data_IF_511101018975
#
_entry.id   IF_511101018975
#
_cell.length_a   1.000
_cell.length_b   1.000
_cell.length_c   1.000
_cell.angle_alpha   90.00
_cell.angle_beta   90.00
_cell.angle_gamma   90.00
#
_symmetry.space_group_name_H-M   'P 1'
#
loop_
_entity.id
_entity.type
_entity.pdbx_description
1 polymer ?
#
# COMPACT_ATOMS: atom_id res chain seq x y z
N UNK A 1 19.23 -12.16 -18.12
CA UNK A 1 19.22 -12.68 -16.74
C UNK A 1 18.99 -14.16 -16.99
N UNK A 2 20.00 -15.07 -16.10
CA UNK A 2 19.85 -16.33 -15.84
C UNK A 2 18.59 -16.49 -15.83
N UNK A 3 17.22 -17.44 -16.80
CA UNK A 3 16.27 -17.39 -16.06
C UNK A 3 16.48 -19.03 -15.00
N UNK A 4 16.33 -19.46 -13.91
CA UNK A 4 16.16 -20.92 -12.97
C UNK A 4 14.90 -21.21 -13.14
N UNK A 5 14.93 -22.43 -13.38
CA UNK A 5 13.60 -23.59 -13.17
C UNK A 5 13.22 -23.30 -11.94
N UNK A 6 11.84 -23.18 -11.41
CA UNK A 6 11.40 -23.37 -10.19
C UNK A 6 12.03 -24.40 -9.33
N UNK A 7 12.13 -25.22 -9.69
CA UNK A 7 13.02 -26.60 -9.07
C UNK A 7 14.34 -26.64 -8.66
N UNK A 8 14.96 -25.40 -9.58
CA UNK A 8 16.19 -25.21 -8.95
C UNK A 8 16.42 -24.21 -7.59
N UNK A 9 15.35 -23.37 -7.67
CA UNK A 9 15.32 -22.61 -6.78
C UNK A 9 14.42 -23.01 -5.51
N UNK A 10 13.54 -23.84 -5.49
CA UNK A 10 12.67 -24.38 -4.22
C UNK A 10 12.65 -25.71 -4.30
N UNK A 11 13.12 -26.09 -3.06
CA UNK A 11 13.26 -27.00 -2.70
C UNK A 11 11.86 -27.96 -1.72
N UNK A 12 11.47 -29.09 -2.33
CA UNK A 12 10.56 -30.10 -1.48
C UNK A 12 10.70 -29.54 0.43
N UNK A 13 9.83 -29.11 0.90
CA UNK A 13 9.70 -29.24 2.59
C UNK A 13 10.07 -27.81 3.09
N UNK A 14 10.87 -26.45 2.22
CA UNK A 14 11.26 -25.38 2.21
C UNK A 14 10.12 -24.52 2.55
N UNK A 15 9.93 -23.73 3.73
CA UNK A 15 9.10 -22.63 4.20
C UNK A 15 9.67 -21.76 3.27
N UNK A 16 8.61 -21.03 2.68
CA UNK A 16 8.72 -19.77 1.86
C UNK A 16 7.95 -18.65 2.48
N UNK A 17 8.35 -17.55 2.34
CA UNK A 17 7.24 -16.62 2.33
C UNK A 17 6.59 -15.87 1.05
N UNK A 18 5.48 -15.92 0.63
CA UNK A 18 4.41 -15.63 -0.69
C UNK A 18 4.01 -14.43 -0.41
N UNK A 19 3.29 -14.05 -1.69
CA UNK A 19 2.44 -12.67 -1.48
C UNK A 19 1.26 -13.19 -2.34
N UNK A 20 0.09 -12.90 -2.01
CA UNK A 20 -1.05 -13.23 -3.19
C UNK A 20 -1.28 -11.89 -3.55
N UNK A 21 -1.40 -12.27 -5.41
CA UNK A 21 -1.64 -11.23 -5.99
C UNK A 21 -2.98 -10.59 -6.45
N UNK A 22 -3.80 -12.23 -7.08
CA UNK A 22 -4.70 -12.27 -7.31
C UNK A 22 -5.32 -13.62 -6.37
N UNK A 23 -6.56 -13.30 -6.09
CA UNK A 23 -7.58 -14.34 -5.61
C UNK A 23 -7.45 -15.65 -6.88
N UNK A 24 -8.35 -16.89 -6.32
CA UNK A 24 -8.88 -17.54 -7.34
C UNK A 24 -9.83 -17.10 -8.16
N UNK A 25 -9.93 -17.65 -9.51
CA UNK A 25 -10.86 -17.24 -10.32
C UNK A 25 -11.45 -18.28 -11.14
N UNK A 26 -12.64 -18.80 -10.97
CA UNK A 26 -12.99 -19.78 -11.16
C UNK A 26 -11.95 -21.11 -11.28
N UNK A 27 -11.72 -21.68 -12.21
CA UNK A 27 -10.71 -22.92 -12.18
C UNK A 27 -9.51 -22.75 -12.27
N UNK A 28 -9.13 -21.19 -12.15
CA UNK A 28 -7.46 -20.57 -12.00
C UNK A 28 -6.97 -20.60 -10.31
N UNK A 29 -6.32 -21.14 -9.89
CA UNK A 29 -5.73 -20.80 -8.65
C UNK A 29 -5.52 -19.30 -8.33
N UNK A 30 -4.70 -19.24 -7.16
CA UNK A 30 -4.36 -17.46 -6.61
C UNK A 30 -2.93 -17.43 -7.80
N UNK A 31 -2.70 -16.42 -7.86
CA UNK A 31 -1.46 -16.18 -8.37
C UNK A 31 -0.51 -15.17 -7.48
N UNK A 32 0.29 -16.70 -7.20
CA UNK A 32 1.64 -15.87 -6.21
C UNK A 32 2.41 -15.20 -6.53
N UNK A 33 3.61 -14.51 -5.92
CA UNK A 33 4.71 -14.62 -5.71
C UNK A 33 5.91 -14.39 -4.66
N UNK A 34 7.08 -14.79 -4.90
CA UNK A 34 7.92 -14.46 -3.88
C UNK A 34 8.69 -13.26 -4.08
N UNK A 35 8.60 -12.33 -4.62
CA UNK A 35 9.28 -11.21 -4.73
C UNK A 35 7.88 -9.61 -3.88
N UNK A 36 8.16 -9.77 -2.91
CA UNK A 36 7.26 -8.99 -1.94
C UNK A 36 7.38 -7.54 -2.44
N UNK A 37 6.14 -6.98 -2.32
CA UNK A 37 5.64 -5.75 -2.68
C UNK A 37 4.93 -4.97 -1.64
N UNK A 38 5.33 -3.88 -0.87
CA UNK A 38 4.14 -3.37 0.10
C UNK A 38 3.56 -1.72 -0.21
N UNK A 39 2.59 -1.47 -0.56
CA UNK A 39 2.01 -0.50 -1.29
C UNK A 39 2.04 0.75 0.36
N UNK A 40 2.71 1.54 -0.01
CA UNK A 40 2.92 3.04 0.54
C UNK A 40 1.56 4.42 0.32
N UNK A 41 1.64 4.72 0.68
CA UNK A 41 0.90 6.39 0.08
C UNK A 41 1.65 7.15 -1.18
N UNK A 42 2.75 7.14 -1.23
CA UNK A 42 3.83 7.60 -2.30
C UNK A 42 4.53 6.90 -3.05
N UNK A 43 5.24 5.89 -2.05
CA UNK A 43 5.90 4.80 -2.85
C UNK A 43 5.37 3.51 -2.61
N UNK A 44 5.67 2.44 -3.50
CA UNK A 44 5.88 0.61 -2.96
C UNK A 44 7.47 0.58 -2.78
N UNK A 45 7.28 -0.48 -1.52
CA UNK A 45 8.79 -0.88 -1.48
C UNK A 45 8.64 -2.08 -1.54
N UNK A 46 9.73 -2.71 -2.40
CA UNK A 46 9.97 -3.89 -2.89
C UNK A 46 11.23 -4.35 -1.92
N UNK A 47 11.14 -5.11 -0.81
CA UNK A 47 11.82 -5.43 0.80
C UNK A 47 13.05 -6.05 -0.33
N UNK A 48 12.79 -7.08 -0.89
CA UNK A 48 13.56 -8.83 -1.26
C UNK A 48 14.21 -8.54 -2.71
N UNK A 49 14.07 -6.78 -3.75
CA UNK A 49 14.25 -6.84 -4.94
C UNK A 49 15.17 -5.89 -4.82
N UNK A 50 16.68 -5.64 -4.94
CA UNK A 50 17.98 -5.32 -4.63
C UNK A 50 17.91 -3.96 -6.03
N UNK A 51 16.63 -3.25 -6.72
CA UNK A 51 16.33 -2.77 -7.96
C UNK A 51 16.93 -0.80 -7.58
N UNK A 52 16.80 -0.62 -6.27
CA UNK A 52 17.02 0.81 -5.69
C UNK A 52 15.64 1.59 -6.00
N UNK A 53 16.16 2.71 -6.56
CA UNK A 53 14.59 3.25 -7.03
C UNK A 53 14.44 3.61 -7.90
N UNK A 54 13.05 3.14 -8.46
CA UNK A 54 11.92 3.06 -9.84
C UNK A 54 10.98 4.46 -9.74
N UNK A 55 10.54 4.78 -11.00
CA UNK A 55 9.24 5.55 -10.87
C UNK A 55 7.91 5.19 -12.05
N UNK A 56 7.19 4.97 -11.24
CA UNK A 56 6.16 4.79 -11.90
C UNK A 56 5.70 5.12 -13.46
N UNK A 57 6.04 4.25 -13.96
CA UNK A 57 5.27 4.11 -15.98
C UNK A 57 4.38 5.29 -16.02
N UNK A 58 3.25 5.64 -15.31
CA UNK A 58 1.99 6.43 -15.54
C UNK A 58 2.51 7.71 -15.08
N UNK A 59 3.65 8.33 -14.85
CA UNK A 59 4.41 9.54 -14.93
C UNK A 59 5.25 9.61 -15.71
N UNK A 60 4.07 10.43 -16.76
CA UNK A 60 4.41 10.63 -18.55
C UNK A 60 5.60 12.01 -18.44
N UNK A 61 5.71 12.79 -17.85
CA UNK A 61 6.52 14.09 -17.54
C UNK A 61 7.89 13.98 -17.73
N UNK A 62 8.94 14.50 -18.53
CA UNK A 62 10.22 14.07 -18.35
C UNK A 62 10.90 15.11 -17.27
N UNK A 63 10.27 15.97 -17.11
CA UNK A 63 10.65 16.73 -15.89
C UNK A 63 10.56 16.74 -14.68
N UNK A 64 9.19 16.07 -14.15
CA UNK A 64 8.80 15.32 -12.98
C UNK A 64 9.66 14.50 -12.85
N UNK A 65 9.86 13.31 -13.53
CA UNK A 65 10.92 12.39 -13.99
C UNK A 65 12.53 12.35 -13.28
N UNK A 66 12.67 13.71 -13.80
CA UNK A 66 14.66 13.84 -13.60
C UNK A 66 13.75 14.75 -12.42
N UNK A 67 13.10 15.27 -11.05
CA UNK A 67 13.36 15.85 -10.23
C UNK A 67 13.25 14.11 -9.24
N UNK A 68 11.91 13.54 -9.66
CA UNK A 68 12.31 12.46 -8.90
C UNK A 68 13.36 11.38 -8.72
N UNK A 69 13.52 11.50 -9.85
CA UNK A 69 15.25 10.81 -9.72
C UNK A 69 16.43 11.32 -8.67
N UNK A 70 16.08 12.84 -9.22
CA UNK A 70 17.28 13.43 -8.09
C UNK A 70 17.04 13.57 -6.67
N UNK A 71 15.68 12.92 -6.17
CA UNK A 71 15.26 13.18 -4.95
C UNK A 71 15.56 11.80 -4.63
N UNK A 72 15.51 10.65 -5.21
CA UNK A 72 15.91 9.26 -4.81
C UNK A 72 17.29 9.01 -4.66
N UNK A 73 17.98 9.74 -5.57
CA UNK A 73 19.61 9.76 -5.34
C UNK A 73 19.90 10.26 -4.01
N UNK A 74 19.18 11.03 -2.80
CA UNK A 74 19.55 11.76 -2.06
C UNK A 74 18.33 10.67 -0.94
N UNK A 75 17.72 9.83 -1.08
CA UNK A 75 17.38 9.04 -0.13
C UNK A 75 18.05 7.67 0.07
N UNK A 76 18.67 7.20 1.30
CA UNK A 76 19.02 6.48 2.05
C UNK A 76 18.17 4.83 1.61
N UNK A 77 18.06 4.54 0.43
CA UNK A 77 17.69 3.16 0.05
C UNK A 77 18.55 2.16 0.71
N UNK A 78 17.91 0.91 1.64
CA UNK A 78 18.71 -0.50 1.92
C UNK A 78 19.21 -0.88 0.60
N UNK A 79 20.63 -1.24 0.52
CA UNK A 79 21.21 -1.97 -0.89
C UNK A 79 20.10 -3.25 -1.17
N UNK A 80 19.71 -4.02 -0.34
CA UNK A 80 18.68 -5.17 -0.56
C UNK A 80 17.84 -4.94 -1.04
N UNK A 81 17.07 -3.50 -0.79
CA UNK A 81 15.77 -3.08 -0.94
C UNK A 81 15.33 -2.31 -2.67
N UNK A 82 14.29 -1.99 -3.03
CA UNK A 82 14.05 -1.45 -4.13
C UNK A 82 12.40 -0.26 -4.13
N UNK A 83 12.58 0.87 -4.38
CA UNK A 83 11.30 1.09 -4.21
C UNK A 83 10.55 1.87 -5.75
N UNK A 84 9.48 2.37 -5.70
CA UNK A 84 8.94 2.61 -6.98
C UNK A 84 8.24 3.82 -6.72
N UNK A 85 8.39 4.99 -6.97
CA UNK A 85 7.53 6.46 -6.81
C UNK A 85 6.00 6.33 -7.29
N UNK A 86 4.72 6.09 -6.33
CA UNK A 86 3.81 6.09 -7.45
C UNK A 86 3.30 7.71 -7.56
N UNK A 87 2.35 7.65 -8.55
CA UNK A 87 1.84 8.75 -9.05
C UNK A 87 1.30 9.91 -8.24
N UNK A 88 1.03 9.71 -6.93
CA UNK A 88 0.59 10.29 -6.00
C UNK A 88 1.91 11.19 -5.10
N UNK A 89 3.20 10.65 -5.65
CA UNK A 89 4.73 11.27 -5.02
C UNK A 89 4.95 11.73 -6.05
N UNK A 90 4.47 12.32 -6.84
CA UNK A 90 5.32 13.02 -8.23
C UNK A 90 5.66 14.07 -7.56
N UNK A 91 5.14 14.85 -6.83
CA UNK A 91 5.09 15.84 -6.63
C UNK A 91 5.14 16.45 -5.12
N UNK A 92 5.88 15.26 -4.20
CA UNK A 92 6.04 15.12 -2.95
C UNK A 92 7.59 15.86 -2.63
N UNK A 93 7.64 16.11 -1.39
CA UNK A 93 8.66 16.60 -0.87
C UNK A 93 9.94 15.70 -0.29
N UNK A 94 11.28 15.41 -0.62
CA UNK A 94 12.29 14.18 -0.03
C UNK A 94 11.70 13.74 1.33
N UNK A 95 11.42 14.43 2.66
CA UNK A 95 10.74 13.93 3.94
C UNK A 95 9.48 13.38 3.75
N UNK A 96 8.44 13.62 3.18
CA UNK A 96 7.51 13.06 2.78
C UNK A 96 7.52 11.50 2.20
N UNK A 97 8.57 11.34 1.14
CA UNK A 97 9.20 10.12 0.69
C UNK A 97 9.19 9.17 1.87
N UNK A 98 10.36 9.81 2.25
CA UNK A 98 11.69 9.31 3.65
C UNK A 98 10.62 8.83 4.42
N UNK A 99 9.84 9.58 5.17
CA UNK A 99 8.37 8.95 6.35
C UNK A 99 7.77 7.97 6.06
N UNK A 100 7.38 8.18 4.29
CA UNK A 100 6.52 6.58 3.89
C UNK A 100 7.29 5.61 3.72
N UNK A 101 8.49 5.79 3.48
CA UNK A 101 9.42 4.78 3.35
C UNK A 101 9.81 4.22 4.84
N UNK A 102 10.29 4.99 5.83
CA UNK A 102 10.55 4.31 7.05
C UNK A 102 9.29 3.35 7.34
N UNK A 103 7.84 4.12 7.11
CA UNK A 103 6.59 3.51 7.32
C UNK A 103 6.60 1.98 7.17
N UNK A 104 6.63 1.92 5.88
CA UNK A 104 6.81 0.57 5.13
C UNK A 104 8.49 -0.01 5.61
N UNK A 105 8.72 0.16 5.89
CA UNK A 105 10.29 -0.53 6.56
C UNK A 105 9.90 -1.07 8.23
N UNK A 106 9.32 -0.51 8.15
CA UNK A 106 8.74 -0.84 10.28
C UNK A 106 7.63 -1.79 9.59
N UNK A 107 6.62 -1.60 8.83
CA UNK A 107 5.87 -2.98 8.10
C UNK A 107 6.44 -4.26 7.77
N UNK A 108 7.40 -4.25 6.78
CA UNK A 108 8.16 -4.78 6.71
C UNK A 108 9.12 -5.67 7.36
N UNK A 109 9.47 -5.82 8.88
CA UNK A 109 10.26 -5.51 9.63
C UNK A 109 9.25 -6.54 10.58
N UNK A 110 7.90 -5.91 11.56
CA UNK A 110 6.87 -6.50 11.25
C UNK A 110 6.39 -7.63 11.16
N UNK A 111 6.15 -7.93 9.26
CA UNK A 111 6.03 -9.31 8.56
C UNK A 111 7.35 -10.58 8.63
N UNK A 112 8.45 -9.87 8.63
CA UNK A 112 9.70 -10.81 9.13
C UNK A 112 9.51 -11.34 10.24
N UNK A 113 8.88 -10.37 11.44
CA UNK A 113 8.98 -11.08 12.89
C UNK A 113 7.79 -12.20 12.80
N UNK A 114 6.62 -11.81 12.41
CA UNK A 114 5.88 -12.40 12.14
C UNK A 114 5.82 -13.81 11.58
N UNK A 115 6.73 -13.74 10.47
CA UNK A 115 7.12 -14.71 9.75
C UNK A 115 7.67 -15.99 10.29
N UNK A 116 8.65 -15.55 11.22
CA UNK A 116 9.95 -15.80 11.66
C UNK A 116 9.23 -16.87 13.28
N UNK A 117 8.22 -15.96 13.56
CA UNK A 117 7.42 -16.48 14.86
C UNK A 117 6.32 -17.80 14.57
N UNK A 118 5.92 -17.78 13.15
CA UNK A 118 5.10 -18.39 12.99
C UNK A 118 5.06 -19.84 12.48
N UNK A 119 4.30 -20.79 12.67
CA UNK A 119 4.54 -22.25 11.84
C UNK A 119 3.10 -22.13 10.89
N UNK A 120 4.06 -22.53 9.34
CA UNK A 120 3.85 -23.41 8.41
C UNK A 120 2.66 -24.15 8.34
N UNK A 121 1.27 -23.92 7.25
CA UNK A 121 1.32 -22.09 6.94
C UNK A 121 0.12 -21.90 7.78
N UNK A 122 0.10 -20.23 7.71
CA UNK A 122 0.07 -19.37 8.51
C UNK A 122 -0.31 -17.59 7.61
N UNK A 123 -1.06 -17.21 7.49
CA UNK A 123 -1.20 -16.16 7.37
C UNK A 123 -0.79 -14.69 7.90
N UNK A 124 0.58 -14.32 7.73
CA UNK A 124 1.50 -13.63 8.30
C UNK A 124 0.93 -12.27 8.19
N UNK A 125 0.50 -11.73 7.53
CA UNK A 125 0.16 -9.93 7.06
C UNK A 125 -1.13 -9.67 6.14
N UNK A 126 -2.03 -9.26 6.12
CA UNK A 126 -3.41 -8.79 5.65
C UNK A 126 -3.17 -7.25 5.16
N UNK A 127 -3.78 -6.56 4.24
CA UNK A 127 -3.60 -5.45 3.94
C UNK A 127 -5.38 -5.39 3.35
N UNK A 128 -5.88 -6.24 3.97
CA UNK A 128 -7.33 -6.16 3.61
C UNK A 128 -8.52 -4.65 4.66
N UNK A 129 -7.37 -4.07 5.47
CA UNK A 129 -8.09 -2.39 5.46
C UNK A 129 -8.97 -1.97 4.66
N UNK A 130 -9.98 -2.06 4.16
CA UNK A 130 -10.68 -1.08 2.96
C UNK A 130 -10.76 0.80 3.21
N UNK A 131 -10.51 0.70 4.93
CA UNK A 131 -10.74 2.04 4.97
C UNK A 131 -9.32 2.84 4.95
N UNK A 132 -7.91 2.19 4.92
CA UNK A 132 -6.78 2.57 5.07
C UNK A 132 -6.67 2.08 3.48
N UNK A 133 -6.84 1.43 3.03
CA UNK A 133 -6.87 1.60 1.41
C UNK A 133 -7.45 2.63 0.85
N UNK A 134 -8.42 3.25 0.91
CA UNK A 134 -9.43 4.62 0.72
C UNK A 134 -8.47 5.55 0.79
N UNK A 135 -8.37 5.61 1.84
CA UNK A 135 -7.37 6.80 2.54
C UNK A 135 -5.95 6.95 1.64
N UNK A 136 -5.26 5.59 1.35
CA UNK A 136 -4.41 5.87 1.16
C UNK A 136 -3.99 6.03 -0.69
N UNK A 137 -5.46 5.20 -1.30
CA UNK A 137 -5.35 5.47 -2.73
C UNK A 137 -6.09 6.55 -3.35
N UNK A 138 -7.11 7.14 -2.49
CA UNK A 138 -8.30 8.32 -3.13
C UNK A 138 -8.33 9.26 -2.04
N UNK A 139 -6.88 9.43 -0.78
CA UNK A 139 -6.92 10.50 0.15
C UNK A 139 -5.87 11.65 -0.95
N UNK A 140 -6.08 13.46 -1.79
CA UNK A 140 -5.65 13.87 -2.17
C UNK A 140 -5.47 15.39 -1.15
N UNK A 141 -4.64 16.50 -1.58
CA UNK A 141 -4.82 17.85 -1.31
C UNK A 141 -6.15 18.48 -1.22
N UNK A 142 -7.02 18.54 -2.28
CA UNK A 142 -8.30 19.13 -2.52
C UNK A 142 -9.33 18.35 -1.06
N UNK A 143 -8.86 16.59 -0.83
CA UNK A 143 -9.92 16.16 -0.37
C UNK A 143 -9.99 16.84 0.90
N UNK A 144 -11.71 17.51 1.26
CA UNK A 144 -11.93 18.74 2.30
C UNK A 144 -12.28 17.49 3.68
N UNK A 145 -13.08 16.86 3.46
CA UNK A 145 -13.27 15.70 4.70
C UNK A 145 -13.46 14.49 4.26
N UNK A 146 -12.85 13.25 5.21
CA UNK A 146 -13.05 12.39 5.18
C UNK A 146 -14.12 12.15 6.65
N UNK A 147 -15.42 11.68 5.93
CA UNK A 147 -16.54 11.24 6.75
C UNK A 147 -16.58 9.66 7.17
N UNK A 148 -16.11 9.33 8.16
CA UNK A 148 -16.70 7.66 8.71
C UNK A 148 -17.76 7.76 10.18
N UNK A 149 -18.49 6.65 9.07
CA UNK A 149 -19.50 6.23 10.37
C UNK A 149 -19.27 4.69 11.28
N UNK A 150 -19.81 4.62 12.38
CA UNK A 150 -19.27 3.66 12.69
C UNK A 150 -17.93 3.87 13.90
N UNK A 151 -18.01 3.60 15.22
CA UNK A 151 -16.77 3.91 16.44
C UNK A 151 -15.37 3.29 15.32
N UNK A 152 -15.86 2.76 15.32
CA UNK A 152 -14.45 1.14 14.70
C UNK A 152 -13.58 1.97 14.00
N UNK A 153 -14.90 2.19 12.81
CA UNK A 153 -14.19 2.62 11.67
C UNK A 153 -13.63 4.02 11.48
N UNK A 154 -14.57 4.72 12.28
CA UNK A 154 -13.47 6.14 12.67
C UNK A 154 -12.36 6.39 13.32
N UNK A 155 -12.36 5.47 14.39
CA UNK A 155 -10.80 4.84 14.72
C UNK A 155 -9.72 4.60 14.22
N UNK A 156 -9.73 3.86 13.08
CA UNK A 156 -8.88 3.39 11.90
C UNK A 156 -8.70 4.59 11.60
N UNK A 157 -9.51 5.09 10.84
CA UNK A 157 -9.30 5.89 10.26
C UNK A 157 -8.24 7.26 10.79
N UNK A 158 -8.59 7.57 11.84
CA UNK A 158 -8.19 8.49 12.36
C UNK A 158 -6.48 8.68 12.67
N UNK A 159 -6.29 6.61 13.29
CA UNK A 159 -5.18 6.12 13.46
C UNK A 159 -4.04 6.29 12.47
N UNK A 160 -4.92 5.49 11.35
CA UNK A 160 -4.02 5.67 9.84
C UNK A 160 -3.90 7.00 9.52
N UNK A 161 -4.50 7.95 9.55
CA UNK A 161 -4.42 9.35 9.03
C UNK A 161 -2.84 10.01 10.11
N UNK A 162 -2.92 9.90 11.31
CA UNK A 162 -2.50 10.28 12.24
C UNK A 162 -0.94 9.64 12.18
N UNK A 163 -0.96 8.48 11.59
CA UNK A 163 0.70 7.86 10.81
C UNK A 163 1.26 8.62 9.58
N UNK A 164 0.01 8.54 8.46
CA UNK A 164 0.64 9.07 7.43
C UNK A 164 0.67 10.78 7.23
N UNK A 165 -0.43 11.07 7.60
CA UNK A 165 -0.83 12.59 7.37
C UNK A 165 -1.00 13.51 8.74
N UNK A 166 -0.23 13.62 9.98
CA UNK A 166 -0.57 14.07 10.95
C UNK A 166 -1.46 15.42 10.71
N UNK A 167 -0.69 16.45 9.96
CA UNK A 167 -1.23 17.99 9.78
C UNK A 167 -2.78 17.83 9.64
N UNK A 168 -3.24 16.77 8.67
CA UNK A 168 -4.50 16.64 8.49
C UNK A 168 -5.56 15.53 8.74
N UNK A 169 -5.13 15.51 10.06
CA UNK A 169 -5.92 14.95 11.28
C UNK A 169 -7.25 15.29 11.24
N UNK A 170 -7.29 16.49 11.39
CA UNK A 170 -8.28 17.70 11.35
C UNK A 170 -9.77 17.53 10.39
N UNK A 171 -9.30 16.69 9.22
CA UNK A 171 -10.20 16.35 8.15
C UNK A 171 -10.91 14.71 8.49
N UNK A 172 -10.72 14.19 8.95
CA UNK A 172 -11.32 12.68 9.24
C UNK A 172 -12.42 13.27 10.52
N UNK A 173 -13.40 12.94 9.97
CA UNK A 173 -14.64 13.31 10.94
C UNK A 173 -15.71 12.14 10.99
N UNK A 174 -16.33 11.71 12.42
CA UNK A 174 -16.97 11.34 12.64
C UNK A 174 -18.65 11.06 12.47
N UNK A 175 -19.04 10.62 11.56
CA UNK A 175 -20.75 10.39 10.81
C UNK A 175 -21.32 10.51 12.38
N UNK A 176 -22.33 11.15 12.59
CA UNK A 176 -23.28 11.05 13.75
C UNK A 176 -24.64 11.39 13.44
N UNK A 177 -25.19 11.55 12.04
CA UNK A 177 -26.30 11.44 11.58
C UNK A 177 -27.39 10.00 12.16
N UNK A 178 -28.62 9.82 12.23
CA UNK A 178 -29.61 8.73 12.49
C UNK A 178 -29.71 8.42 11.06
N UNK A 179 -29.48 8.69 9.73
CA UNK A 179 -30.07 8.23 8.34
C UNK A 179 -28.59 7.83 8.00
N UNK A 180 -28.00 6.27 7.41
CA UNK A 180 -27.04 5.63 7.18
C UNK A 180 -26.45 6.80 5.99
N UNK A 181 -24.83 6.63 6.32
CA UNK A 181 -24.16 7.87 5.67
C UNK A 181 -24.58 7.49 4.04
N UNK A 182 -24.37 6.20 3.47
CA UNK A 182 -24.17 5.66 2.04
C UNK A 182 -25.57 6.19 1.72
N UNK A 183 -26.66 5.88 2.08
CA UNK A 183 -27.93 6.24 1.44
C UNK A 183 -28.56 7.86 1.47
N UNK A 184 -28.18 8.54 2.78
CA UNK A 184 -27.99 9.78 2.96
C UNK A 184 -27.18 10.93 1.50
N UNK A 185 -26.34 10.17 1.58
CA UNK A 185 -24.84 10.81 0.10
C UNK A 185 -25.88 10.11 -1.39
N UNK A 186 -26.34 9.14 -1.11
CA UNK A 186 -27.20 8.51 -2.19
C UNK A 186 -26.20 7.73 -2.94
N UNK A 187 -25.03 7.18 -2.32
CA UNK A 187 -24.29 6.39 -2.91
C UNK A 187 -24.52 4.79 -3.36
N UNK A 188 -25.88 4.17 -2.41
CA UNK A 188 -25.80 2.99 -2.82
C UNK A 188 -26.65 2.84 -3.64
N UNK A 189 -27.78 4.24 -4.62
CA UNK A 189 -28.56 4.16 -5.46
C UNK A 189 -27.11 4.19 -6.95
N UNK A 190 -26.52 5.07 -6.67
CA UNK A 190 -24.95 5.11 -7.47
C UNK A 190 -24.95 3.40 -8.13
N UNK A 191 -24.69 2.79 -6.86
CA UNK A 191 -24.03 1.30 -6.54
C UNK A 191 -24.99 0.47 -7.59
N UNK A 192 -26.22 0.39 -7.25
CA UNK A 192 -27.42 -0.12 -8.24
C UNK A 192 -26.89 0.06 -9.47
N UNK A 193 -27.41 1.34 -9.70
CA UNK A 193 -27.23 1.83 -11.55
C UNK A 193 -25.36 1.40 -11.71
N UNK A 194 -24.54 0.84 -11.19
CA UNK A 194 -23.13 0.48 -11.60
C UNK A 194 -23.56 -1.17 -11.92
N UNK A 195 -24.11 -1.18 -11.53
CA UNK A 195 -24.24 -3.48 -11.35
C UNK A 195 -25.76 -3.98 -12.31
N UNK A 196 -26.27 -3.08 -12.64
CA UNK A 196 -26.79 -3.42 -13.97
C UNK A 196 -26.45 -2.74 -14.81
#
# INVERSE_FOLDING_TARGET
SKRYKIQEVIKPNQVILVQVLKDERGLKGAALTTFISIAGKYIVLMPNTAKGGGISRKIFNPGERKKIRSLLNEINIPKEMGIIVRTAGSNKTKNEIDNDLKNLVTVWNSIKENALNSIAPSLIHQESDIIKRSIRDMYDEETQNIIVEGNEGYQKAKNYMKLIMPKQLKKVKKYRDKVPLFFKENIEKKLFEIFK
#
